data_IF_822630770109
#
_entry.id   IF_822630770109
#
_cell.length_a   1.000
_cell.length_b   1.000
_cell.length_c   1.000
_cell.angle_alpha   90.00
_cell.angle_beta   90.00
_cell.angle_gamma   90.00
#
_symmetry.space_group_name_H-M   'P 1'
#
loop_
_entity.id
_entity.type
_entity.pdbx_description
1 polymer ?
#
# COMPACT_ATOMS: atom_id res chain seq x y z
N UNK A 1 -19.51 -18.42 2.02
CA UNK A 1 -19.80 -17.84 0.83
C UNK A 1 -18.86 -19.50 -0.13
N UNK A 2 -17.84 -20.11 0.75
CA UNK A 2 -17.19 -21.66 0.26
C UNK A 2 -18.26 -22.41 -0.54
N UNK A 3 -18.78 -22.82 0.33
CA UNK A 3 -20.25 -23.83 -0.06
C UNK A 3 -20.93 -23.45 -0.85
N UNK A 4 -21.47 -22.57 -1.04
CA UNK A 4 -22.45 -21.61 -2.15
C UNK A 4 -21.70 -22.08 -3.81
N UNK A 5 -20.55 -21.33 -3.30
CA UNK A 5 -19.67 -21.53 -4.83
C UNK A 5 -19.23 -23.45 -4.72
N UNK A 6 -18.64 -23.72 -4.63
CA UNK A 6 -18.44 -25.37 -4.61
C UNK A 6 -20.29 -25.63 -5.00
N UNK A 7 -21.40 -26.00 -4.54
CA UNK A 7 -22.35 -26.62 -4.95
C UNK A 7 -22.48 -26.02 -6.07
N UNK A 8 -22.55 -24.44 -6.88
CA UNK A 8 -22.66 -24.02 -8.11
C UNK A 8 -21.79 -24.69 -9.15
N UNK A 9 -20.67 -24.48 -8.58
CA UNK A 9 -19.87 -25.35 -9.53
C UNK A 9 -19.90 -27.03 -9.95
N UNK A 10 -20.78 -27.71 -8.95
CA UNK A 10 -21.15 -28.79 -9.40
C UNK A 10 -22.16 -29.03 -10.09
N UNK A 11 -23.37 -28.18 -10.71
CA UNK A 11 -24.33 -27.81 -11.13
C UNK A 11 -23.94 -27.38 -12.51
N UNK A 12 -22.88 -26.35 -12.64
CA UNK A 12 -22.55 -25.58 -13.56
C UNK A 12 -21.15 -25.57 -13.72
N UNK A 13 -20.35 -25.79 -14.94
CA UNK A 13 -18.56 -25.38 -14.58
C UNK A 13 -18.99 -24.18 -14.74
N UNK A 14 -19.46 -23.72 -16.05
CA UNK A 14 -19.21 -21.78 -16.22
C UNK A 14 -19.57 -21.04 -14.87
N UNK A 15 -20.35 -21.17 -14.37
CA UNK A 15 -21.20 -20.80 -13.00
C UNK A 15 -20.12 -20.48 -12.07
N UNK A 16 -19.53 -21.75 -11.86
CA UNK A 16 -18.09 -21.89 -11.41
C UNK A 16 -16.89 -21.37 -11.34
N UNK A 17 -16.74 -21.15 -12.80
CA UNK A 17 -15.48 -20.25 -13.33
C UNK A 17 -16.01 -18.95 -13.04
N UNK A 18 -16.96 -18.32 -13.49
CA UNK A 18 -17.41 -17.33 -13.31
C UNK A 18 -17.35 -16.44 -11.59
N UNK A 19 -17.65 -17.62 -11.26
CA UNK A 19 -17.64 -17.18 -9.50
C UNK A 19 -16.21 -17.11 -9.28
N UNK A 20 -15.25 -17.72 -9.51
CA UNK A 20 -13.57 -17.52 -9.43
C UNK A 20 -13.13 -16.34 -9.83
N UNK A 21 -13.47 -15.69 -11.11
CA UNK A 21 -13.12 -14.53 -11.54
C UNK A 21 -13.54 -13.55 -10.61
N UNK A 22 -14.59 -13.37 -10.37
CA UNK A 22 -15.23 -12.52 -9.46
C UNK A 22 -14.60 -12.19 -8.19
N UNK A 23 -14.29 -13.54 -6.89
CA UNK A 23 -13.74 -14.06 -6.32
C UNK A 23 -11.89 -13.50 -6.07
N UNK A 24 -11.42 -13.34 -7.70
CA UNK A 24 -10.07 -13.28 -7.95
C UNK A 24 -10.14 -11.49 -8.26
N UNK A 25 -10.67 -10.49 -8.88
CA UNK A 25 -10.75 -9.49 -9.00
C UNK A 25 -11.04 -9.01 -8.06
N UNK A 26 -12.03 -8.88 -7.05
CA UNK A 26 -12.58 -8.54 -5.66
C UNK A 26 -11.27 -8.61 -5.08
N UNK A 27 -10.77 -9.65 -4.37
CA UNK A 27 -9.41 -9.63 -3.88
C UNK A 27 -8.19 -9.03 -4.23
N UNK A 28 -7.81 -8.71 -5.87
CA UNK A 28 -7.14 -7.60 -6.10
C UNK A 28 -7.42 -6.06 -6.11
N UNK A 29 -8.70 -5.69 -6.16
CA UNK A 29 -9.40 -4.64 -5.77
C UNK A 29 -8.93 -4.14 -4.30
N UNK A 30 -8.71 -4.93 -3.77
CA UNK A 30 -9.01 -4.95 -1.84
C UNK A 30 -7.74 -5.00 -1.26
N UNK A 31 -6.68 -5.60 -1.83
CA UNK A 31 -5.23 -5.22 -1.80
C UNK A 31 -4.28 -4.33 -2.66
N UNK A 32 -5.45 -3.39 -3.34
CA UNK A 32 -4.77 -2.26 -4.08
C UNK A 32 -4.30 -2.58 -5.46
N UNK A 33 -4.32 -3.81 -5.64
CA UNK A 33 -3.61 -4.23 -7.00
C UNK A 33 -3.10 -3.50 -8.00
N UNK A 34 -2.04 -3.20 -8.58
CA UNK A 34 -1.65 -2.07 -9.75
C UNK A 34 -1.92 -3.05 -11.16
N UNK A 35 -2.10 -2.31 -12.12
CA UNK A 35 -2.42 -2.52 -13.23
C UNK A 35 -1.79 -3.29 -14.17
N UNK A 36 -0.84 -3.63 -13.95
CA UNK A 36 -0.25 -4.68 -14.91
C UNK A 36 -0.68 -6.15 -13.74
N UNK A 37 -0.80 -6.04 -12.62
CA UNK A 37 -1.32 -7.01 -11.79
C UNK A 37 -2.66 -7.61 -11.88
N UNK A 38 -3.41 -6.44 -12.23
CA UNK A 38 -4.65 -6.51 -12.75
C UNK A 38 -4.87 -7.54 -14.30
N UNK A 39 -3.62 -6.97 -15.48
CA UNK A 39 -4.28 -6.93 -17.03
C UNK A 39 -3.37 -9.14 -17.08
N UNK A 40 -2.27 -9.06 -16.28
CA UNK A 40 -1.68 -9.72 -15.73
C UNK A 40 -3.04 -11.70 -15.29
N UNK A 41 -3.86 -10.59 -14.22
CA UNK A 41 -5.00 -11.71 -13.81
C UNK A 41 -5.71 -11.38 -15.36
N UNK A 42 -6.04 -10.97 -15.69
CA UNK A 42 -7.17 -11.54 -17.03
C UNK A 42 -6.18 -11.91 -17.78
N UNK A 43 -5.20 -12.13 -18.62
CA UNK A 43 -4.25 -13.40 -19.25
C UNK A 43 -4.11 -14.86 -19.07
N UNK A 44 -4.13 -14.77 -17.57
CA UNK A 44 -4.01 -15.49 -16.81
C UNK A 44 -5.48 -16.81 -16.95
N UNK A 45 -6.66 -15.56 -15.95
CA UNK A 45 -7.84 -16.04 -16.34
C UNK A 45 -8.51 -16.95 -17.61
N UNK A 46 -8.06 -15.60 -18.83
CA UNK A 46 -8.76 -15.62 -20.05
C UNK A 46 -7.92 -16.89 -20.87
N UNK A 47 -6.80 -17.20 -20.78
CA UNK A 47 -5.78 -18.34 -21.28
C UNK A 47 -5.71 -17.66 -22.04
N UNK A 48 -5.47 -16.24 -22.87
CA UNK A 48 -4.92 -15.54 -23.74
C UNK A 48 -3.95 -14.19 -23.56
N UNK A 49 -3.33 -13.46 -24.23
CA UNK A 49 -2.99 -12.09 -23.91
C UNK A 49 -4.26 -11.58 -24.01
N UNK A 50 -3.59 -10.44 -22.57
CA UNK A 50 -4.50 -8.99 -22.07
C UNK A 50 -3.65 -8.37 -22.75
N UNK A 51 -4.71 -7.05 -23.22
CA UNK A 51 -3.71 -6.00 -23.59
C UNK A 51 -4.39 -4.68 -22.99
N UNK A 52 -4.16 -3.52 -22.32
CA UNK A 52 -4.35 -2.43 -21.87
C UNK A 52 -3.61 -1.17 -22.81
N UNK A 53 -4.16 -0.37 -23.20
CA UNK A 53 -3.82 0.62 -23.50
C UNK A 53 -4.82 2.07 -23.47
N UNK A 54 -3.97 3.24 -23.09
CA UNK A 54 -4.70 4.55 -22.62
C UNK A 54 -3.76 5.25 -23.06
N UNK A 55 -3.98 6.12 -24.64
CA UNK A 55 -3.10 6.99 -24.91
C UNK A 55 -3.09 8.10 -24.26
N UNK A 56 -4.20 8.67 -23.26
CA UNK A 56 -4.26 10.12 -22.72
C UNK A 56 -2.94 10.08 -21.28
N UNK A 57 -2.77 8.47 -20.99
CA UNK A 57 -2.28 8.28 -19.64
C UNK A 57 -0.45 7.68 -20.55
N UNK A 58 -0.62 7.42 -21.76
CA UNK A 58 0.91 6.81 -22.24
C UNK A 58 0.89 5.56 -21.74
N UNK A 59 -0.22 4.78 -21.38
CA UNK A 59 -0.05 3.61 -20.84
C UNK A 59 -0.51 1.95 -22.12
N UNK A 60 0.47 1.61 -21.96
CA UNK A 60 0.91 0.48 -23.21
C UNK A 60 0.81 -1.14 -22.27
N UNK A 61 0.03 -1.63 -21.76
CA UNK A 61 0.27 -3.56 -21.18
C UNK A 61 0.36 -4.25 -22.13
N UNK A 62 0.87 -5.48 -22.26
CA UNK A 62 0.28 -6.73 -22.98
C UNK A 62 0.97 -7.42 -21.89
N UNK A 63 0.18 -8.65 -21.12
CA UNK A 63 1.10 -9.67 -20.91
C UNK A 63 0.34 -11.02 -21.26
N UNK A 64 1.27 -11.74 -21.67
CA UNK A 64 0.45 -13.14 -21.79
C UNK A 64 0.22 -14.06 -20.76
N UNK A 65 -0.50 -15.37 -21.21
CA UNK A 65 -1.09 -15.55 -20.21
C UNK A 65 -0.02 -16.51 -18.99
N UNK A 66 1.39 -16.87 -19.77
CA UNK A 66 2.06 -16.96 -18.85
C UNK A 66 2.44 -15.63 -17.50
N UNK A 67 1.89 -14.87 -17.57
CA UNK A 67 2.30 -13.71 -16.89
C UNK A 67 3.25 -12.81 -16.84
N UNK A 68 3.93 -12.98 -18.48
CA UNK A 68 5.42 -12.51 -18.76
C UNK A 68 4.80 -11.58 -19.55
N UNK A 69 5.19 -10.24 -19.34
CA UNK A 69 4.80 -8.39 -19.82
C UNK A 69 5.44 -8.32 -20.99
N UNK A 70 5.07 -8.10 -22.11
CA UNK A 70 5.62 -8.15 -23.54
C UNK A 70 5.11 -6.80 -24.02
N UNK A 71 6.33 -6.34 -24.97
CA UNK A 71 5.83 -5.31 -25.71
C UNK A 71 4.95 -5.08 -26.86
N UNK A 72 4.05 -4.19 -26.43
CA UNK A 72 2.59 -3.98 -27.59
C UNK A 72 3.11 -3.55 -28.81
N UNK A 73 3.73 -4.60 -29.99
CA UNK A 73 4.54 -4.93 -30.87
C UNK A 73 3.45 -4.50 -32.49
N UNK A 74 2.30 -5.08 -32.31
CA UNK A 74 1.35 -4.80 -33.44
C UNK A 74 0.41 -4.45 -32.93
N UNK A 75 -0.94 -3.60 -34.08
CA UNK A 75 -2.19 -3.63 -34.08
C UNK A 75 -3.06 -4.08 -33.14
N UNK A 76 -3.98 -3.48 -32.49
CA UNK A 76 -5.17 -4.40 -31.87
C UNK A 76 -5.79 -4.79 -33.08
N UNK A 77 -6.07 -5.84 -33.05
CA UNK A 77 -7.28 -6.80 -33.93
C UNK A 77 -8.81 -6.09 -33.46
N UNK A 78 -9.26 -5.74 -34.66
CA UNK A 78 -10.49 -5.45 -34.46
C UNK A 78 -11.93 -6.55 -34.57
N UNK A 79 -11.37 -8.03 -34.24
CA UNK A 79 -12.17 -8.70 -34.12
C UNK A 79 -12.19 -9.12 -32.32
N UNK A 80 -10.70 -8.87 -31.80
CA UNK A 80 -10.53 -9.09 -30.36
C UNK A 80 -11.57 -8.49 -29.53
N UNK A 81 -12.22 -8.68 -28.67
CA UNK A 81 -12.94 -8.78 -27.87
C UNK A 81 -12.33 -7.61 -26.96
N UNK A 82 -13.35 -6.58 -26.53
CA UNK A 82 -12.66 -5.61 -25.93
C UNK A 82 -13.72 -4.38 -24.97
N UNK A 83 -13.00 -3.68 -24.33
CA UNK A 83 -14.11 -2.75 -23.22
C UNK A 83 -13.28 -1.55 -22.84
N UNK A 84 -14.43 -0.74 -22.92
CA UNK A 84 -13.41 0.87 -22.14
C UNK A 84 -13.54 0.80 -20.56
N UNK A 85 -12.50 1.17 -20.04
CA UNK A 85 -12.44 1.29 -18.99
C UNK A 85 -13.22 2.69 -18.04
N UNK A 86 -14.61 2.58 -17.63
CA UNK A 86 -15.02 3.54 -17.15
C UNK A 86 -15.35 4.29 -18.08
N UNK A 87 -15.40 5.86 -17.93
CA UNK A 87 -15.32 6.98 -19.03
C UNK A 87 -13.98 7.78 -18.94
N UNK A 88 -13.02 6.66 -19.24
CA UNK A 88 -11.44 7.06 -19.67
C UNK A 88 -11.70 6.66 -20.78
N UNK A 89 -10.38 7.27 -21.49
CA UNK A 89 -9.80 6.39 -23.34
C UNK A 89 -9.23 5.29 -23.25
N UNK A 90 -8.76 4.56 -21.55
CA UNK A 90 -8.49 3.18 -21.31
C UNK A 90 -9.34 2.33 -22.53
N UNK A 91 -8.78 1.57 -22.81
CA UNK A 91 -9.60 0.63 -23.71
C UNK A 91 -8.21 -1.24 -22.74
N UNK A 92 -9.27 -1.95 -22.52
CA UNK A 92 -9.00 -3.28 -22.34
C UNK A 92 -9.39 -4.06 -23.35
N UNK A 93 -8.31 -4.94 -23.76
CA UNK A 93 -9.15 -6.06 -25.14
C UNK A 93 -7.65 -7.78 -24.37
N UNK A 94 -8.58 -8.74 -25.19
CA UNK A 94 -8.22 -10.16 -24.89
C UNK A 94 -7.61 -10.52 -26.54
N UNK A 95 -7.03 -10.90 -26.84
CA UNK A 95 -6.05 -11.41 -27.35
C UNK A 95 -6.28 -12.40 -28.27
N UNK A 96 -7.44 -12.79 -28.15
CA UNK A 96 -7.88 -14.34 -28.51
C UNK A 96 -8.34 -14.48 -29.84
N UNK A 97 -7.33 -15.62 -30.50
CA UNK A 97 -7.81 -15.95 -31.83
C UNK A 97 -9.00 -17.26 -31.69
N UNK A 98 -10.01 -16.56 -32.58
CA UNK A 98 -11.23 -17.70 -32.77
C UNK A 98 -12.41 -16.58 -32.05
N UNK A 99 -13.10 -17.44 -31.65
CA UNK A 99 -14.76 -17.32 -30.61
C UNK A 99 -14.17 -16.72 -29.47
N UNK A 100 -15.16 -16.04 -28.69
CA UNK A 100 -15.27 -15.90 -27.24
C UNK A 100 -14.93 -16.46 -26.52
N UNK A 101 -14.35 -16.81 -25.45
CA UNK A 101 -14.72 -17.96 -24.39
C UNK A 101 -15.89 -17.82 -23.51
N UNK A 102 -16.59 -18.22 -22.70
CA UNK A 102 -17.85 -18.54 -22.06
C UNK A 102 -17.26 -17.41 -20.88
N UNK A 103 -16.50 -17.24 -20.41
CA UNK A 103 -16.32 -16.74 -19.25
C UNK A 103 -15.41 -14.99 -19.93
N UNK A 104 -14.94 -14.15 -21.32
CA UNK A 104 -14.13 -13.73 -21.08
C UNK A 104 -15.30 -12.44 -21.03
N UNK A 105 -16.16 -12.07 -21.20
CA UNK A 105 -17.21 -11.13 -21.05
C UNK A 105 -16.64 -10.63 -19.45
N UNK A 106 -17.20 -11.68 -18.72
CA UNK A 106 -17.11 -11.25 -17.55
C UNK A 106 -16.38 -11.14 -16.96
N UNK A 107 -14.52 -11.67 -17.68
CA UNK A 107 -13.31 -11.14 -17.17
C UNK A 107 -13.16 -9.92 -17.53
N UNK A 108 -13.80 -9.11 -18.94
CA UNK A 108 -13.31 -8.05 -19.35
C UNK A 108 -14.37 -6.58 -18.28
N UNK A 109 -15.65 -7.12 -17.87
CA UNK A 109 -16.10 -6.48 -17.26
C UNK A 109 -15.65 -6.46 -15.72
N UNK A 110 -15.27 -7.25 -14.87
CA UNK A 110 -14.53 -7.54 -14.05
C UNK A 110 -13.35 -6.84 -14.07
N UNK A 111 -12.61 -7.45 -14.50
CA UNK A 111 -10.77 -6.26 -14.93
C UNK A 111 -11.03 -4.80 -15.15
N UNK A 112 -12.28 -4.16 -15.90
CA UNK A 112 -12.89 -2.89 -16.15
C UNK A 112 -12.85 -2.25 -15.02
N UNK A 113 -13.73 -2.42 -14.06
CA UNK A 113 -14.13 -2.20 -12.99
C UNK A 113 -12.83 -1.91 -11.76
N UNK A 114 -11.59 -2.90 -11.93
CA UNK A 114 -10.60 -3.12 -10.79
C UNK A 114 -9.66 -2.20 -11.77
N UNK A 115 -9.62 -1.79 -13.05
CA UNK A 115 -8.80 -0.95 -13.44
C UNK A 115 -9.83 0.44 -13.36
N UNK A 116 -10.75 0.78 -13.47
CA UNK A 116 -11.25 1.81 -13.11
C UNK A 116 -10.98 2.38 -11.78
N UNK A 117 -11.24 1.61 -10.87
CA UNK A 117 -10.53 2.21 -9.00
C UNK A 117 -9.36 2.27 -9.04
N UNK A 118 -8.56 1.92 -9.97
CA UNK A 118 -6.83 1.90 -10.01
C UNK A 118 -6.71 3.97 -10.71
N UNK A 119 -7.39 3.34 -12.08
CA UNK A 119 -6.88 5.02 -12.75
C UNK A 119 -7.88 5.77 -11.90
N UNK A 120 -8.66 5.99 -10.92
CA UNK A 120 -9.50 7.06 -10.67
C UNK A 120 -8.92 6.97 -9.46
N UNK A 121 -8.05 6.37 -8.37
CA UNK A 121 -6.89 6.58 -7.45
C UNK A 121 -5.46 7.66 -8.13
N UNK A 122 -5.36 7.74 -9.19
CA UNK A 122 -3.99 8.12 -9.75
C UNK A 122 -4.72 9.21 -10.87
N UNK A 123 -5.87 9.48 -10.99
CA UNK A 123 -6.09 11.27 -11.68
C UNK A 123 -5.27 11.69 -10.46
N UNK A 124 -4.94 12.87 -11.55
CA UNK A 124 -4.07 14.37 -10.90
C UNK A 124 -2.93 14.48 -10.47
N UNK A 125 -2.19 12.71 -11.08
CA UNK A 125 -0.31 13.16 -11.29
C UNK A 125 -0.05 13.62 -12.28
N UNK A 126 1.14 14.45 -12.14
CA UNK A 126 1.55 14.78 -13.22
C UNK A 126 2.00 13.72 -14.07
N UNK A 127 2.55 13.69 -15.43
CA UNK A 127 2.77 13.06 -16.47
C UNK A 127 4.32 12.35 -16.34
N UNK A 128 4.32 13.13 -15.20
CA UNK A 128 6.58 12.46 -14.89
C UNK A 128 6.26 11.58 -14.22
N UNK A 129 5.00 10.54 -13.87
CA UNK A 129 4.86 9.52 -13.07
C UNK A 129 4.16 8.57 -13.58
N UNK A 130 3.87 7.80 -14.86
CA UNK A 130 3.26 7.01 -15.13
C UNK A 130 3.42 5.82 -13.91
N UNK A 131 2.21 5.46 -13.23
CA UNK A 131 1.69 4.48 -12.40
C UNK A 131 1.93 3.42 -12.57
N UNK A 132 1.56 2.82 -13.94
CA UNK A 132 1.96 1.48 -14.44
C UNK A 132 3.26 1.13 -14.51
N UNK A 133 4.37 1.90 -14.67
CA UNK A 133 5.96 1.59 -14.67
C UNK A 133 6.46 2.03 -13.77
N UNK A 134 5.59 2.49 -12.48
CA UNK A 134 6.06 3.06 -10.36
C UNK A 134 5.64 2.11 -10.68
N UNK A 135 4.88 0.73 -10.56
CA UNK A 135 4.24 0.16 -9.96
C UNK A 135 5.21 -1.23 -10.80
N UNK A 136 5.38 -1.33 -12.06
CA UNK A 136 6.67 -2.24 -12.76
C UNK A 136 7.88 -2.40 -12.21
N UNK A 137 8.37 -1.15 -11.77
CA UNK A 137 9.46 -0.69 -11.16
C UNK A 137 9.79 -1.60 -9.50
N UNK A 138 8.96 -1.19 -8.72
CA UNK A 138 8.53 -2.21 -7.82
C UNK A 138 8.20 -3.43 -7.18
N UNK A 139 7.65 -4.19 -8.61
CA UNK A 139 7.45 -5.34 -8.52
C UNK A 139 8.41 -6.40 -8.42
N UNK A 140 8.55 -7.01 -7.35
CA UNK A 140 9.85 -8.11 -7.31
C UNK A 140 9.62 -9.20 -8.64
N UNK A 141 8.54 -9.83 -9.08
CA UNK A 141 8.08 -10.23 -10.34
C UNK A 141 8.43 -10.19 -11.59
N UNK A 142 8.86 -8.87 -11.87
CA UNK A 142 9.46 -8.04 -13.03
C UNK A 142 10.80 -8.76 -13.10
N UNK A 143 10.93 -8.86 -14.60
CA UNK A 143 12.54 -9.42 -15.04
C UNK A 143 13.29 -7.78 -14.57
N UNK A 144 14.39 -7.73 -14.48
CA UNK A 144 15.27 -6.43 -14.39
C UNK A 144 15.76 -5.48 -15.85
N UNK A 145 15.46 -6.37 -16.78
CA UNK A 145 15.43 -5.34 -18.09
C UNK A 145 14.15 -4.64 -18.22
N UNK A 146 13.22 -5.43 -17.77
CA UNK A 146 12.02 -4.75 -18.25
C UNK A 146 11.90 -3.52 -17.26
N UNK A 147 12.35 -3.24 -15.58
CA UNK A 147 12.27 -2.62 -14.95
C UNK A 147 13.20 -1.81 -15.42
N UNK A 148 14.38 -1.69 -15.68
CA UNK A 148 15.38 -1.10 -16.59
C UNK A 148 14.66 0.21 -17.39
N UNK A 149 14.36 -0.94 -18.33
CA UNK A 149 13.37 -0.11 -20.09
C UNK A 149 12.37 0.82 -19.00
N UNK A 150 11.54 0.51 -18.08
CA UNK A 150 10.74 1.66 -17.25
C UNK A 150 11.26 2.25 -17.09
N UNK A 151 12.63 2.44 -15.56
CA UNK A 151 13.08 3.76 -15.37
C UNK A 151 13.60 4.28 -16.55
N UNK A 152 13.92 4.22 -17.84
CA UNK A 152 14.54 4.94 -18.89
C UNK A 152 13.57 5.52 -19.66
N UNK A 153 12.32 4.88 -19.75
CA UNK A 153 10.82 5.85 -20.06
C UNK A 153 10.55 6.49 -19.06
N UNK A 154 10.72 6.19 -17.83
CA UNK A 154 10.16 7.64 -16.48
C UNK A 154 11.15 8.59 -16.89
N UNK A 155 12.28 8.63 -17.54
CA UNK A 155 13.11 9.79 -17.63
C UNK A 155 14.36 9.72 -16.22
N UNK A 156 13.92 8.68 -15.21
CA UNK A 156 14.24 8.66 -14.10
C UNK A 156 15.77 9.20 -13.91
N UNK A 157 16.50 9.69 -13.04
CA UNK A 157 17.89 10.54 -12.58
C UNK A 157 18.94 8.94 -12.51
N UNK A 158 19.88 9.93 -12.85
CA UNK A 158 21.16 8.77 -12.87
C UNK A 158 21.45 8.86 -11.17
N UNK A 159 21.86 8.12 -10.40
CA UNK A 159 21.58 8.02 -9.17
C UNK A 159 20.63 7.28 -8.09
N UNK A 160 20.83 7.52 -7.17
CA UNK A 160 19.84 6.18 -5.67
C UNK A 160 18.26 6.99 -5.46
N UNK A 161 17.38 6.16 -5.92
CA UNK A 161 16.21 6.46 -5.95
C UNK A 161 15.62 6.03 -4.78
N UNK A 162 14.96 5.98 -3.99
CA UNK A 162 13.58 5.51 -3.13
C UNK A 162 12.17 5.58 -3.38
N UNK A 163 12.09 4.19 -3.27
CA UNK A 163 10.41 3.50 -3.25
C UNK A 163 9.55 4.51 -1.97
N UNK A 164 8.69 5.26 -2.14
CA UNK A 164 7.64 5.62 -1.39
C UNK A 164 6.40 5.01 -1.41
N UNK A 165 6.23 4.55 -0.31
CA UNK A 165 4.50 4.07 -0.15
C UNK A 165 3.68 4.74 0.58
N UNK A 166 2.17 4.85 -0.02
CA UNK A 166 1.22 5.87 0.50
C UNK A 166 -0.13 4.94 0.55
N UNK A 167 -1.03 5.77 0.88
CA UNK A 167 -2.48 4.44 0.51
C UNK A 167 -3.00 5.13 -0.55
N UNK A 168 -2.20 5.83 -1.64
CA UNK A 168 -2.71 5.94 -3.39
C UNK A 168 -1.81 5.04 -3.61
N UNK A 169 -0.96 4.19 -3.42
CA UNK A 169 0.18 3.15 -4.23
C UNK A 169 1.64 3.40 -4.20
N UNK A 170 2.56 3.03 -5.17
CA UNK A 170 3.99 3.51 -5.16
C UNK A 170 3.89 4.85 -5.76
N UNK A 171 5.37 5.62 -5.32
CA UNK A 171 5.82 6.18 -5.77
C UNK A 171 6.98 6.37 -5.89
N UNK A 172 8.29 6.98 -6.29
CA UNK A 172 9.54 6.92 -6.47
C UNK A 172 9.77 8.52 -6.06
N UNK A 173 10.43 8.57 -5.31
CA UNK A 173 11.74 9.96 -4.90
C UNK A 173 13.46 9.97 -4.83
N UNK A 174 13.18 10.48 -5.62
CA UNK A 174 14.56 10.82 -5.93
C UNK A 174 15.59 11.62 -4.87
N UNK A 175 17.10 11.58 -4.88
CA UNK A 175 17.56 12.16 -4.19
C UNK A 175 17.45 13.36 -4.43
N UNK A 176 17.83 14.31 -2.97
CA UNK A 176 17.04 15.39 -3.47
C UNK A 176 16.10 16.61 -3.60
N UNK A 177 14.91 15.34 -3.57
CA UNK A 177 13.47 15.34 -3.62
C UNK A 177 12.82 15.89 -2.80
N UNK A 178 12.04 16.67 -2.34
CA UNK A 178 11.09 17.36 -1.31
C UNK A 178 10.36 15.61 -0.74
N UNK A 179 10.71 15.71 0.75
CA UNK A 179 9.27 14.54 0.96
C UNK A 179 8.34 14.83 0.43
N UNK A 180 7.46 13.24 0.59
CA UNK A 180 6.21 13.49 -0.02
C UNK A 180 5.09 14.40 1.36
N UNK A 181 4.07 14.71 0.76
CA UNK A 181 3.08 15.36 1.54
C UNK A 181 2.10 14.52 1.74
N UNK A 182 1.81 14.45 3.53
CA UNK A 182 0.31 13.53 3.83
C UNK A 182 1.14 11.98 4.28
N UNK A 183 0.49 11.03 4.64
CA UNK A 183 0.89 10.02 5.28
C UNK A 183 2.15 9.40 4.17
N UNK A 184 3.02 9.04 4.73
CA UNK A 184 3.62 7.97 3.42
C UNK A 184 5.05 7.34 4.40
N UNK A 185 5.47 6.59 3.62
CA UNK A 185 6.60 5.54 4.45
C UNK A 185 7.59 5.45 3.28
N UNK A 186 9.13 5.47 3.77
CA UNK A 186 10.51 6.11 2.72
C UNK A 186 11.19 4.89 2.82
N UNK A 187 11.22 3.59 1.67
CA UNK A 187 12.02 3.20 1.61
C UNK A 187 14.06 3.51 1.48
N UNK A 188 14.65 2.37 1.67
CA UNK A 188 16.04 2.68 1.83
C UNK A 188 15.86 3.42 0.25
N UNK A 189 17.42 4.31 -0.19
CA UNK A 189 17.82 4.48 -1.12
C UNK A 189 18.50 3.42 -2.29
N UNK A 190 18.32 3.22 -3.58
CA UNK A 190 18.61 1.89 -4.27
C UNK A 190 18.97 2.20 -5.05
N UNK A 191 19.70 1.30 -6.54
CA UNK A 191 19.28 1.21 -7.52
C UNK A 191 17.90 0.63 -8.06
N UNK A 192 17.55 0.71 -9.70
CA UNK A 192 17.14 0.35 -9.75
C UNK A 192 16.48 -1.15 -9.75
N UNK A 193 17.34 -2.22 -9.58
CA UNK A 193 17.46 -3.33 -9.18
C UNK A 193 17.31 -3.89 -8.08
N UNK A 194 17.10 -2.96 -6.99
CA UNK A 194 16.87 -2.54 -5.30
C UNK A 194 15.38 -2.13 -4.81
N UNK A 195 14.79 -1.33 -6.21
CA UNK A 195 13.10 -0.55 -5.74
C UNK A 195 12.36 -1.89 -5.68
N UNK A 196 12.28 -3.34 -5.77
CA UNK A 196 11.45 -3.83 -5.10
C UNK A 196 11.80 -3.99 -3.75
N UNK A 197 12.99 -4.09 -2.96
CA UNK A 197 13.43 -4.25 -1.41
C UNK A 197 13.01 -3.02 -1.11
N UNK A 198 13.33 -1.62 -1.53
CA UNK A 198 12.71 -0.39 -0.92
C UNK A 198 11.59 -0.52 -0.82
N UNK A 199 10.75 -0.85 -1.90
CA UNK A 199 9.13 -0.85 -1.56
C UNK A 199 8.81 -1.55 -0.25
N UNK A 200 8.82 -2.65 -0.32
CA UNK A 200 8.83 -3.94 0.96
C UNK A 200 9.52 -2.93 2.27
N UNK A 201 10.03 -2.04 2.08
CA UNK A 201 10.88 -1.57 3.37
C UNK A 201 9.73 -0.13 3.84
N UNK A 202 9.73 0.35 2.53
CA UNK A 202 8.45 1.51 2.52
C UNK A 202 7.33 1.23 2.80
N UNK A 203 6.61 -0.04 2.45
CA UNK A 203 5.83 -0.25 3.21
C UNK A 203 5.45 -1.04 4.89
N UNK A 204 6.51 -1.48 5.21
CA UNK A 204 6.68 -1.28 6.06
C UNK A 204 6.53 0.44 7.01
N UNK A 205 7.58 1.13 6.86
CA UNK A 205 7.59 2.40 7.26
C UNK A 205 5.71 3.34 7.21
N UNK A 206 5.48 3.25 6.00
CA UNK A 206 3.91 3.32 5.77
C UNK A 206 3.35 3.05 7.42
N UNK A 207 3.35 2.18 7.61
CA UNK A 207 2.30 1.57 8.63
C UNK A 207 2.80 2.29 10.31
N UNK A 208 4.28 2.70 10.63
CA UNK A 208 4.84 3.48 11.36
C UNK A 208 4.07 5.19 11.25
N UNK A 209 3.82 5.00 10.27
CA UNK A 209 3.71 7.07 9.43
C UNK A 209 2.30 6.81 10.39
N UNK A 210 1.87 8.46 11.21
CA UNK A 210 0.80 8.40 11.77
C UNK A 210 -0.17 9.48 11.09
N UNK A 211 -1.38 9.86 10.92
CA UNK A 211 -2.25 10.98 10.37
C UNK A 211 -1.97 12.70 10.75
N UNK A 212 -1.17 12.66 11.87
CA UNK A 212 -0.76 13.62 12.27
C UNK A 212 -1.93 14.29 13.15
N UNK A 213 -2.98 13.61 13.66
CA UNK A 213 -4.43 13.94 14.49
C UNK A 213 -3.96 13.90 15.91
N UNK A 214 -4.93 14.40 16.44
CA UNK A 214 -5.07 14.52 17.86
C UNK A 214 -5.33 13.42 17.72
N UNK A 215 -5.69 12.27 17.29
CA UNK A 215 -6.50 10.68 17.64
C UNK A 215 -4.92 9.76 17.17
N UNK A 216 -4.55 10.11 16.45
CA UNK A 216 -3.31 9.14 15.83
C UNK A 216 -2.10 10.51 15.83
N UNK A 217 -1.29 11.23 17.17
CA UNK A 217 -0.10 12.12 16.88
C UNK A 217 1.00 11.54 16.40
N UNK A 218 2.05 12.20 15.54
CA UNK A 218 3.44 11.39 15.56
C UNK A 218 3.35 12.08 13.90
N UNK A 219 4.97 11.31 13.41
CA UNK A 219 5.39 11.48 12.10
C UNK A 219 4.49 11.08 11.38
N UNK A 220 3.97 12.16 10.25
CA UNK A 220 3.37 11.46 8.95
C UNK A 220 4.02 11.16 7.53
N UNK A 221 5.20 11.34 8.09
CA UNK A 221 6.28 10.55 6.77
C UNK A 221 7.42 9.80 7.85
N UNK A 222 7.59 8.59 7.69
CA UNK A 222 8.51 7.50 8.10
C UNK A 222 9.47 7.17 7.36
N UNK A 223 10.54 7.23 7.55
CA UNK A 223 11.75 6.47 6.68
C UNK A 223 12.27 4.98 7.31
N UNK A 224 12.58 4.71 6.79
CA UNK A 224 12.16 2.69 7.40
C UNK A 224 13.69 2.74 7.91
N UNK A 225 15.18 3.80 7.41
CA UNK A 225 16.16 3.40 8.36
C UNK A 225 16.08 3.80 9.55
N UNK A 226 14.99 4.91 9.95
CA UNK A 226 14.89 5.52 10.99
C UNK A 226 14.16 4.62 12.47
N UNK A 227 13.55 3.46 11.70
CA UNK A 227 12.52 2.36 12.34
C UNK A 227 13.80 1.42 13.32
N UNK A 228 15.03 0.91 12.63
CA UNK A 228 16.12 0.18 13.15
C UNK A 228 15.27 -0.56 13.39
N UNK A 229 15.69 -1.63 14.31
CA UNK A 229 14.73 -2.66 15.44
C UNK A 229 13.35 -3.06 15.14
N UNK A 230 12.50 -1.44 15.79
CA UNK A 230 11.10 -1.19 15.42
C UNK A 230 10.58 -1.87 14.45
N UNK A 231 11.04 -2.03 13.12
CA UNK A 231 10.84 -2.17 11.78
C UNK A 231 10.21 -4.02 11.86
N UNK A 232 10.95 -5.17 12.91
CA UNK A 232 10.67 -5.60 13.01
C UNK A 232 9.16 -6.18 13.78
N UNK A 233 8.85 -5.25 14.31
CA UNK A 233 7.58 -5.11 15.27
C UNK A 233 6.20 -5.14 14.11
N UNK A 234 6.48 -5.05 12.84
CA UNK A 234 5.79 -5.04 11.95
C UNK A 234 5.34 -6.31 11.71
N UNK A 235 5.92 -7.19 11.62
CA UNK A 235 5.80 -8.36 10.94
C UNK A 235 5.29 -9.33 12.33
N UNK A 236 5.21 -8.81 13.60
CA UNK A 236 4.56 -9.83 15.15
C UNK A 236 3.55 -8.75 15.60
N UNK A 237 3.25 -7.83 14.65
CA UNK A 237 2.33 -6.87 15.16
C UNK A 237 0.32 -7.35 15.91
N UNK A 238 0.20 -8.50 14.92
CA UNK A 238 -1.46 -8.79 15.14
C UNK A 238 -1.00 -10.51 15.47
N UNK A 239 0.28 -10.87 15.75
CA UNK A 239 0.54 -12.40 15.78
C UNK A 239 0.55 -12.52 17.38
N UNK A 240 0.45 -11.43 18.26
CA UNK A 240 0.51 -11.67 19.93
C UNK A 240 -0.57 -10.95 20.52
N UNK A 241 -0.96 -11.44 21.99
CA UNK A 241 -1.78 -10.63 22.52
C UNK A 241 -0.88 -9.94 23.52
N UNK A 242 -0.65 -8.42 23.90
CA UNK A 242 0.16 -7.89 24.49
C UNK A 242 -0.53 -7.10 25.14
N UNK A 243 -0.58 -7.41 27.07
CA UNK A 243 -1.14 -6.77 27.92
C UNK A 243 -0.80 -5.08 28.02
N UNK A 244 0.28 -5.05 27.38
CA UNK A 244 0.62 -3.09 28.03
C UNK A 244 -0.35 -2.55 26.57
N UNK A 245 -0.69 -3.37 25.62
CA UNK A 245 -1.64 -2.78 24.39
C UNK A 245 -3.37 -2.77 25.64
N UNK A 246 -3.62 -3.56 26.20
CA UNK A 246 -4.63 -3.15 26.54
C UNK A 246 -4.77 -1.75 27.88
N UNK A 247 -3.70 -2.35 28.42
CA UNK A 247 -3.39 -1.31 29.54
C UNK A 247 -3.50 0.17 28.71
N UNK A 248 -2.95 0.46 27.83
CA UNK A 248 -2.85 1.70 26.74
C UNK A 248 -4.29 1.68 26.37
N UNK A 249 -4.90 0.88 25.94
CA UNK A 249 -6.00 0.78 25.28
C UNK A 249 -6.62 1.54 26.69
N UNK A 250 -7.59 0.92 27.61
CA UNK A 250 -7.81 1.44 28.85
C UNK A 250 -7.41 2.88 29.01
N UNK A 251 -5.94 2.99 28.97
CA UNK A 251 -6.11 4.49 29.59
C UNK A 251 -6.62 5.34 28.60
N UNK A 252 -6.31 5.19 27.66
CA UNK A 252 -6.83 6.07 26.13
C UNK A 252 -8.48 6.35 26.42
N UNK A 253 -9.30 5.34 26.58
CA UNK A 253 -10.63 5.15 26.87
C UNK A 253 -11.31 6.03 28.39
N UNK A 254 -10.43 5.79 29.18
CA UNK A 254 -10.22 6.75 30.70
C UNK A 254 -10.20 8.30 30.22
N UNK A 255 -9.40 8.24 29.58
CA UNK A 255 -9.12 10.05 29.29
C UNK A 255 -8.32 10.53 28.06
N UNK A 256 -9.28 11.20 27.43
CA UNK A 256 -8.80 12.14 26.13
C UNK A 256 -8.23 12.49 26.01
N UNK A 257 -7.12 12.98 26.80
CA UNK A 257 -5.86 13.88 26.60
C UNK A 257 -4.86 12.62 26.63
N UNK A 258 -4.59 11.50 26.82
CA UNK A 258 -3.75 10.49 27.31
C UNK A 258 -3.20 9.91 25.82
N UNK A 259 -3.61 9.61 24.59
CA UNK A 259 -3.13 9.50 23.45
C UNK A 259 -2.03 11.00 23.20
N UNK A 260 -2.25 11.97 23.05
CA UNK A 260 -1.40 13.04 23.08
C UNK A 260 -0.79 13.44 24.29
N UNK A 261 -1.06 13.09 25.43
CA UNK A 261 -0.06 13.23 26.45
C UNK A 261 1.16 11.86 26.42
N UNK A 262 0.86 11.14 26.00
CA UNK A 262 1.65 9.65 26.39
C UNK A 262 2.84 9.95 25.36
N UNK A 263 2.03 10.19 24.23
CA UNK A 263 3.05 10.28 22.69
C UNK A 263 4.16 11.76 22.79
N UNK A 264 3.79 12.75 23.42
CA UNK A 264 4.72 14.16 23.84
C UNK A 264 5.09 13.71 24.44
N UNK A 265 4.93 12.77 25.48
CA UNK A 265 6.15 12.09 26.55
C UNK A 265 7.15 11.34 26.04
N UNK A 266 6.84 10.43 25.53
CA UNK A 266 7.31 9.31 24.24
C UNK A 266 8.78 10.11 23.71
N UNK A 267 8.70 11.06 23.17
CA UNK A 267 8.87 11.66 21.68
C UNK A 267 10.22 12.87 22.86
N UNK A 268 9.63 13.45 23.95
CA UNK A 268 10.97 14.56 24.22
C UNK A 268 11.36 14.27 25.76
N UNK A 269 12.65 14.32 25.44
CA UNK A 269 14.00 14.24 25.97
C UNK A 269 13.98 14.89 27.48
N UNK A 270 12.21 15.26 28.04
CA UNK A 270 12.48 15.67 29.54
C UNK A 270 11.10 16.16 29.54
N UNK A 271 10.63 15.78 30.63
CA UNK A 271 8.84 16.43 31.19
C UNK A 271 8.33 17.60 30.72
N UNK A 272 9.56 18.69 30.91
CA UNK A 272 9.35 19.81 30.75
C UNK A 272 9.10 20.17 29.36
N UNK A 273 9.94 19.66 27.83
CA UNK A 273 9.59 19.71 26.62
C UNK A 273 8.24 18.93 26.57
N UNK A 274 8.09 17.96 27.17
CA UNK A 274 6.55 17.71 26.84
C UNK A 274 5.56 18.94 26.98
N UNK A 275 5.90 19.16 28.12
CA UNK A 275 4.77 20.04 28.33
C UNK A 275 4.67 21.41 27.65
N UNK A 276 6.07 21.70 27.04
CA UNK A 276 5.82 22.45 26.25
C UNK A 276 5.45 22.51 24.62
N UNK A 277 5.77 21.16 24.16
CA UNK A 277 5.11 20.65 23.19
C UNK A 277 3.43 20.50 23.18
N UNK A 278 2.94 20.86 24.33
CA UNK A 278 1.36 20.31 24.58
C UNK A 278 1.00 22.14 24.86
N UNK A 279 2.08 22.48 24.90
CA UNK A 279 1.69 24.30 25.70
C UNK A 279 0.75 24.27 26.74
N UNK A 280 1.20 22.71 27.86
CA UNK A 280 0.57 22.80 28.98
C UNK A 280 1.90 23.17 30.21
N UNK A 281 1.29 23.95 31.27
CA UNK A 281 2.29 24.11 32.77
C UNK A 281 2.87 23.01 32.74
N UNK A 282 3.74 23.10 33.63
CA UNK A 282 4.53 21.71 33.86
C UNK A 282 3.61 20.85 35.24
N UNK A 283 3.18 21.60 36.04
CA UNK A 283 2.64 20.88 36.82
C UNK A 283 1.34 19.82 36.27
N UNK A 284 0.43 20.41 35.33
CA UNK A 284 -0.47 19.99 34.43
C UNK A 284 -0.24 19.05 33.94
N UNK A 285 1.10 18.60 33.17
CA UNK A 285 2.22 17.51 32.93
C UNK A 285 2.47 16.53 33.61
N UNK A 286 2.94 17.03 34.92
CA UNK A 286 3.26 15.92 35.97
C UNK A 286 1.69 15.33 36.61
N UNK A 287 0.70 15.96 36.61
CA UNK A 287 -0.65 15.22 36.85
C UNK A 287 -1.11 14.20 35.93
N UNK A 288 -0.33 14.92 34.71
CA UNK A 288 -1.32 13.92 33.76
C UNK A 288 -0.57 12.80 33.63
N UNK A 289 0.67 12.80 33.98
CA UNK A 289 1.58 11.69 33.57
C UNK A 289 1.29 10.74 35.46
N UNK A 290 1.44 11.08 36.47
CA UNK A 290 0.78 10.51 37.80
C UNK A 290 -0.48 9.95 37.14
N UNK A 291 -1.30 10.27 36.60
CA UNK A 291 -2.71 9.33 36.61
C UNK A 291 -2.57 8.94 35.11
N UNK A 292 -1.68 8.71 33.77
CA UNK A 292 -1.63 7.81 33.32
C UNK A 292 -0.76 6.34 34.05
N UNK A 293 0.22 6.80 34.88
CA UNK A 293 0.76 5.72 35.46
C UNK A 293 0.29 4.82 36.12
N UNK A 294 -1.14 5.48 36.97
CA UNK A 294 -2.00 4.42 37.70
C UNK A 294 -2.90 4.00 35.98
N UNK A 295 -3.56 4.67 35.61
CA UNK A 295 -4.31 3.81 34.57
C UNK A 295 -3.31 2.70 33.75
N UNK A 296 -2.30 2.72 33.73
CA UNK A 296 -1.12 1.69 32.44
C UNK A 296 -0.86 1.01 33.55
N UNK A 297 -1.08 1.05 35.13
CA UNK A 297 -0.23 0.18 35.85
C UNK A 297 1.09 0.24 35.95
N UNK A 298 2.17 0.63 35.66
CA UNK A 298 3.28 1.18 35.83
C UNK A 298 4.08 2.42 35.76
N UNK A 299 5.08 2.19 35.95
CA UNK A 299 5.82 3.90 36.26
C UNK A 299 6.51 3.88 34.63
N UNK A 300 6.73 5.37 34.22
CA UNK A 300 6.82 6.04 32.98
C UNK A 300 7.97 6.77 33.17
N UNK A 301 8.14 7.02 34.71
CA UNK A 301 9.87 7.75 35.34
C UNK A 301 10.89 6.95 34.97
N UNK A 302 10.88 5.74 34.34
CA UNK A 302 12.00 4.75 34.86
C UNK A 302 12.57 4.46 33.11
N UNK A 303 13.25 4.16 32.79
CA UNK A 303 14.23 3.30 31.56
C UNK A 303 13.51 2.49 30.93
N UNK A 304 12.51 1.78 32.10
CA UNK A 304 11.83 0.41 31.39
C UNK A 304 10.58 0.86 31.14
N UNK A 305 9.86 1.51 32.12
CA UNK A 305 8.40 2.05 31.66
C UNK A 305 7.98 3.15 30.60
N UNK A 306 9.24 3.17 30.34
CA UNK A 306 9.23 4.49 29.09
C UNK A 306 9.39 3.55 27.37
N UNK A 307 10.66 2.67 27.32
CA UNK A 307 10.60 1.20 26.62
C UNK A 307 9.46 0.62 26.29
N UNK A 308 8.51 0.83 27.60
CA UNK A 308 7.09 -0.27 27.37
C UNK A 308 6.25 0.40 26.64
N UNK A 309 5.74 2.18 27.11
CA UNK A 309 5.18 2.73 26.16
C UNK A 309 5.92 3.13 24.89
N UNK A 310 6.69 3.14 24.83
CA UNK A 310 7.22 3.62 22.84
C UNK A 310 6.87 2.14 22.32
N UNK A 311 7.06 1.08 22.75
CA UNK A 311 6.60 -0.68 22.37
C UNK A 311 4.70 -0.05 21.88
N UNK A 312 4.57 -0.03 23.02
CA UNK A 312 3.06 -0.51 22.88
C UNK A 312 2.53 0.71 21.91
N UNK A 313 2.98 2.35 21.84
CA UNK A 313 2.74 2.95 21.03
C UNK A 313 2.75 2.42 19.67
N UNK A 314 3.97 1.94 19.54
CA UNK A 314 4.34 1.87 18.51
C UNK A 314 3.30 0.47 17.73
N UNK A 315 3.12 -0.69 18.52
CA UNK A 315 2.39 -1.97 18.02
C UNK A 315 0.86 -1.05 17.96
N UNK A 316 0.30 -0.27 18.96
CA UNK A 316 -1.05 0.15 18.90
C UNK A 316 -0.96 0.63 17.24
N UNK A 317 -0.36 1.58 16.89
CA UNK A 317 -0.36 2.02 15.64
C UNK A 317 -0.11 1.17 14.27
N UNK A 318 0.84 -0.13 14.22
CA UNK A 318 0.70 -0.31 13.27
C UNK A 318 -0.61 -1.75 13.21
N UNK A 319 -1.40 -1.80 14.46
CA UNK A 319 -2.58 -2.62 14.61
C UNK A 319 -3.82 -1.46 13.51
N UNK A 320 -3.59 -0.25 13.87
CA UNK A 320 -4.33 0.97 13.65
C UNK A 320 -4.05 0.92 11.84
N UNK A 321 -3.00 0.77 11.15
CA UNK A 321 -2.58 0.48 10.01
C UNK A 321 -2.01 -0.91 9.77
N UNK A 322 -3.01 -2.00 9.42
CA UNK A 322 -2.36 -3.46 8.91
C UNK A 322 -1.48 -3.14 7.99
#
# INVERSE_FOLDING_TARGET
>A
MKDLAVRLAALDADAGAALRVIAYFDGLTEARAGLQTIVRGAAVLAGCPARLVDDERRVRLRVTPDGAATPVAAPADPAWMRTTVGSSSAVLMLERAGEPGTVDAMILERVSGALRATLDRTRGRAPAADPALVELLVDAGAPLDVREKAARTLHLPAGPIRAVARESGPALLPEGAPPPAGRAGIGPAVDVAGLPASWAAARVALRFAAEGTDDDPGDTVVHHADLGALALLASAADAFDVPDLHALDHALAAAPWALTTLHAFAEAASLRAAAAALRLHHSTMQDRITAAEHLLGWSLRDQRGRLRLELALALRRLRRHP
#
